data_IF_390663670035
#
_entry.id   IF_390663670035
#
_cell.length_a   1.000
_cell.length_b   1.000
_cell.length_c   1.000
_cell.angle_alpha   90.00
_cell.angle_beta   90.00
_cell.angle_gamma   90.00
#
_symmetry.space_group_name_H-M   'P 1'
#
loop_
_entity.id
_entity.type
_entity.pdbx_description
1 polymer ?
#
# COMPACT_ATOMS: atom_id res chain seq x y z
N UNK A 1 58.17 -2.04 14.49
CA UNK A 1 57.53 -2.40 13.13
C UNK A 1 56.19 -1.97 13.37
N UNK A 2 55.33 -1.19 12.38
CA UNK A 2 54.09 -0.96 12.66
C UNK A 2 53.67 -2.01 11.66
N UNK A 3 52.80 -2.87 12.72
CA UNK A 3 51.67 -3.90 11.77
C UNK A 3 50.70 -3.04 11.50
N UNK A 4 50.49 -2.40 10.17
CA UNK A 4 49.03 -1.65 9.71
C UNK A 4 48.25 -2.89 9.69
N UNK A 5 47.12 -3.14 10.25
CA UNK A 5 45.62 -3.67 10.44
C UNK A 5 45.34 -2.56 9.07
N UNK A 6 44.84 -3.39 7.71
CA UNK A 6 43.77 -2.94 6.35
C UNK A 6 42.93 -3.15 7.44
N UNK A 7 41.72 -2.28 7.50
CA UNK A 7 40.19 -2.26 7.89
C UNK A 7 39.87 -2.43 6.63
N UNK A 8 39.67 -3.21 6.96
CA UNK A 8 38.49 -3.58 5.94
C UNK A 8 37.06 -2.76 6.54
N UNK A 9 36.46 -2.15 5.71
CA UNK A 9 34.90 -1.44 6.12
C UNK A 9 34.52 -2.65 6.82
N UNK A 10 33.42 -2.56 7.61
CA UNK A 10 33.01 -3.53 8.21
C UNK A 10 31.47 -4.07 7.35
N UNK A 11 31.47 -5.13 6.75
CA UNK A 11 30.67 -5.51 6.29
C UNK A 11 29.04 -4.97 6.40
N UNK A 12 28.83 -4.85 7.46
CA UNK A 12 27.51 -4.09 7.97
C UNK A 12 27.07 -2.94 7.85
N UNK A 13 28.18 -1.56 7.18
CA UNK A 13 27.65 -0.20 7.08
C UNK A 13 26.84 0.07 5.90
N UNK A 14 26.72 -0.72 4.61
CA UNK A 14 25.76 -0.61 3.90
C UNK A 14 24.96 -1.68 3.91
N UNK A 15 23.59 -1.62 3.90
CA UNK A 15 22.54 -2.67 3.51
C UNK A 15 21.99 -2.50 2.26
N UNK A 16 22.12 -3.39 1.79
CA UNK A 16 21.44 -3.78 0.42
C UNK A 16 20.88 -4.88 -0.15
N UNK A 17 20.52 -5.52 1.02
CA UNK A 17 19.35 -7.11 0.85
C UNK A 17 19.03 -7.07 2.45
N UNK A 18 17.35 -7.89 2.43
CA UNK A 18 16.91 -8.69 3.63
C UNK A 18 17.99 -8.87 4.36
N UNK A 19 19.10 -10.07 4.10
CA UNK A 19 19.94 -10.59 4.30
C UNK A 19 21.06 -9.88 5.14
N UNK A 20 21.82 -8.55 4.73
CA UNK A 20 22.68 -7.79 5.26
C UNK A 20 21.51 -6.93 6.43
N UNK A 21 20.16 -6.59 6.98
CA UNK A 21 19.87 -6.19 7.27
C UNK A 21 19.90 -7.37 8.81
N UNK A 22 19.32 -8.58 8.57
CA UNK A 22 19.39 -9.32 9.28
C UNK A 22 20.40 -9.89 9.71
N UNK A 23 21.74 -9.71 8.98
CA UNK A 23 23.01 -9.60 9.55
C UNK A 23 23.21 -8.52 10.66
N UNK A 24 22.93 -7.51 10.42
CA UNK A 24 23.19 -6.33 11.19
C UNK A 24 22.18 -6.57 12.54
N UNK A 25 20.76 -6.66 12.08
CA UNK A 25 20.35 -6.90 13.83
C UNK A 25 20.65 -7.82 14.32
N UNK A 26 21.15 -9.09 14.34
CA UNK A 26 21.79 -10.03 15.23
C UNK A 26 22.95 -9.65 15.78
N UNK A 27 23.88 -8.66 15.28
CA UNK A 27 25.16 -8.04 15.90
C UNK A 27 24.34 -7.67 17.32
N UNK A 28 23.30 -7.06 16.98
CA UNK A 28 22.51 -5.66 17.46
C UNK A 28 21.83 -6.20 18.42
N UNK A 29 21.09 -7.23 18.44
CA UNK A 29 19.79 -7.72 19.02
C UNK A 29 19.87 -7.87 21.00
N UNK A 30 21.12 -8.51 21.11
CA UNK A 30 21.29 -8.15 22.48
C UNK A 30 20.91 -7.16 23.29
N UNK A 31 21.77 -6.10 23.14
CA UNK A 31 21.82 -4.36 23.42
C UNK A 31 20.31 -3.88 22.97
N UNK A 32 19.42 -3.77 22.38
CA UNK A 32 18.36 -3.54 21.75
C UNK A 32 17.68 -4.08 22.90
N UNK A 33 17.02 -5.79 22.76
CA UNK A 33 16.98 -6.31 23.75
C UNK A 33 16.55 -6.02 25.28
N UNK A 34 18.04 -5.42 25.66
CA UNK A 34 18.14 -4.73 26.89
C UNK A 34 17.78 -3.55 27.10
N UNK A 35 17.67 -2.84 25.98
CA UNK A 35 17.15 -0.84 26.33
C UNK A 35 15.26 -1.16 25.94
N UNK A 36 14.87 -2.31 25.26
CA UNK A 36 13.46 -2.56 25.81
C UNK A 36 13.25 -3.28 26.69
N UNK A 37 13.84 -4.14 27.52
CA UNK A 37 13.33 -4.68 29.03
C UNK A 37 13.50 -4.04 29.76
N UNK A 38 14.74 -3.36 29.75
CA UNK A 38 15.08 -1.83 31.10
C UNK A 38 13.95 -0.96 30.59
N UNK A 39 13.32 -0.69 29.77
CA UNK A 39 12.75 0.63 29.42
C UNK A 39 13.85 1.98 29.45
N UNK A 40 15.24 2.11 29.19
CA UNK A 40 16.21 3.17 29.39
C UNK A 40 16.47 3.49 28.16
N UNK A 41 16.50 4.66 27.61
CA UNK A 41 17.20 5.11 25.84
C UNK A 41 16.72 4.37 25.11
N UNK A 42 15.78 4.01 25.17
CA UNK A 42 15.07 3.44 23.35
C UNK A 42 15.81 4.02 22.51
N UNK A 43 15.18 5.49 21.69
CA UNK A 43 14.77 5.87 21.20
C UNK A 43 16.09 6.80 20.91
N UNK A 44 17.34 7.01 21.33
CA UNK A 44 18.64 7.42 21.58
C UNK A 44 19.60 6.03 21.10
N UNK A 45 19.26 4.54 21.40
CA UNK A 45 20.16 3.79 21.60
C UNK A 45 19.68 3.00 20.23
N UNK A 46 18.21 3.02 19.56
CA UNK A 46 17.83 1.99 19.37
C UNK A 46 17.55 2.73 17.70
N UNK A 47 16.34 3.54 17.93
CA UNK A 47 14.99 3.73 17.00
C UNK A 47 15.85 4.93 15.86
N UNK A 48 17.35 5.58 16.28
CA UNK A 48 17.57 6.39 14.86
C UNK A 48 18.71 5.63 13.80
N UNK A 49 19.12 4.72 14.71
CA UNK A 49 19.54 3.22 14.26
C UNK A 49 18.68 2.73 13.01
N UNK A 50 17.79 1.98 13.55
CA UNK A 50 17.40 1.18 13.16
C UNK A 50 16.41 1.41 11.70
N UNK A 51 15.58 2.62 12.22
CA UNK A 51 15.13 3.66 11.28
C UNK A 51 16.29 3.82 9.76
N UNK A 52 17.08 4.27 10.20
CA UNK A 52 18.63 4.30 9.24
C UNK A 52 18.74 3.35 8.66
N UNK A 53 18.79 1.91 8.92
CA UNK A 53 18.47 1.07 8.55
C UNK A 53 17.97 -0.08 7.74
N UNK A 54 16.76 0.24 8.22
CA UNK A 54 15.43 0.05 7.47
C UNK A 54 15.14 0.96 6.20
N UNK A 55 15.41 2.08 5.91
CA UNK A 55 15.47 2.97 5.00
C UNK A 55 16.50 2.86 4.13
N UNK A 56 17.84 1.87 3.99
CA UNK A 56 19.12 1.31 3.37
C UNK A 56 18.49 0.11 2.54
N UNK A 57 17.57 -0.70 3.55
CA UNK A 57 16.71 -1.68 2.93
C UNK A 57 15.43 -0.85 1.79
N UNK A 58 14.81 -0.84 2.36
CA UNK A 58 13.29 -0.04 1.17
C UNK A 58 12.51 0.98 2.90
N UNK A 59 12.66 2.55 1.87
CA UNK A 59 12.09 3.44 2.18
C UNK A 59 10.46 3.09 2.06
N UNK A 60 9.86 3.25 3.26
CA UNK A 60 8.75 3.92 3.91
C UNK A 60 8.05 2.41 4.56
N UNK A 61 9.28 1.33 5.17
CA UNK A 61 9.34 0.44 6.36
C UNK A 61 9.27 0.84 7.53
N UNK A 62 8.51 1.09 8.93
CA UNK A 62 8.60 1.44 10.09
C UNK A 62 8.38 0.44 10.79
N UNK A 63 8.74 0.73 11.93
CA UNK A 63 8.56 -0.57 13.15
C UNK A 63 8.10 -0.13 14.48
N UNK A 64 7.01 -0.84 15.28
CA UNK A 64 6.97 -0.78 16.97
C UNK A 64 7.60 -2.23 17.11
N UNK A 65 8.09 -1.92 18.63
CA UNK A 65 9.02 -2.02 19.24
C UNK A 65 8.54 -2.52 20.85
N UNK A 66 8.98 -3.70 21.70
CA UNK A 66 8.23 -3.53 23.04
C UNK A 66 8.30 -5.73 23.35
N UNK A 67 8.31 -5.35 24.80
CA UNK A 67 8.05 -6.94 25.44
C UNK A 67 6.85 -7.33 25.08
N UNK A 68 6.92 -8.81 24.38
CA UNK A 68 5.50 -9.18 24.13
C UNK A 68 5.46 -10.40 25.67
N UNK A 69 6.37 -10.48 25.76
CA UNK A 69 6.08 -11.13 27.51
C UNK A 69 7.13 -10.86 28.37
N UNK A 70 7.71 -11.68 29.36
CA UNK A 70 8.58 -11.06 30.70
C UNK A 70 10.18 -11.83 29.70
N UNK A 71 10.24 -12.48 28.41
CA UNK A 71 11.55 -12.64 28.37
C UNK A 71 11.76 -12.48 26.77
N UNK A 72 10.21 -12.12 26.17
CA UNK A 72 10.78 -11.94 24.44
C UNK A 72 10.43 -11.18 23.99
N UNK A 73 11.33 -10.31 23.11
CA UNK A 73 10.79 -8.25 22.77
C UNK A 73 10.42 -9.02 21.46
N UNK A 74 9.14 -8.05 20.76
CA UNK A 74 8.72 -8.03 19.73
C UNK A 74 9.16 -7.11 18.77
N UNK A 75 9.70 -7.12 17.84
CA UNK A 75 9.48 -6.55 16.19
C UNK A 75 8.26 -6.51 15.60
N UNK A 76 7.85 -5.47 15.37
CA UNK A 76 6.83 -5.76 14.47
C UNK A 76 6.95 -4.08 13.25
N UNK A 77 7.25 -5.11 12.12
CA UNK A 77 7.12 -4.32 10.81
C UNK A 77 6.02 -4.01 9.98
N UNK A 78 6.27 -2.74 9.79
CA UNK A 78 4.94 -1.73 9.31
C UNK A 78 4.88 -0.97 7.63
N UNK A 79 4.01 -1.45 7.47
CA UNK A 79 3.69 -0.21 6.14
C UNK A 79 3.31 0.69 6.20
N UNK A 80 2.93 1.08 7.11
CA UNK A 80 2.07 1.89 7.61
C UNK A 80 0.82 2.12 6.55
N UNK A 81 0.20 0.98 5.67
CA UNK A 81 -1.42 1.12 5.45
C UNK A 81 -0.75 1.13 3.58
N UNK A 82 0.26 1.59 3.41
CA UNK A 82 0.87 1.48 2.10
C UNK A 82 0.97 0.56 1.58
N UNK A 83 0.43 -0.06 0.05
CA UNK A 83 -0.20 -1.00 -0.43
C UNK A 83 1.28 -1.44 -1.21
N UNK A 84 1.68 -0.69 -1.52
CA UNK A 84 2.78 -1.10 -2.66
C UNK A 84 4.23 -1.25 -1.71
N UNK A 85 3.91 -1.34 -0.41
CA UNK A 85 5.17 -1.58 0.96
C UNK A 85 5.07 -2.64 1.55
N UNK A 86 3.59 -3.13 1.49
CA UNK A 86 3.20 -4.24 2.28
C UNK A 86 4.08 -5.40 1.90
N UNK A 87 4.19 -5.95 0.49
CA UNK A 87 4.93 -7.20 0.21
C UNK A 87 6.62 -7.26 0.89
N UNK A 88 7.10 -5.77 0.88
CA UNK A 88 8.25 -6.33 1.40
C UNK A 88 8.83 -6.22 2.63
N UNK A 89 7.76 -5.58 3.96
CA UNK A 89 7.56 -6.08 5.12
C UNK A 89 7.50 -7.53 5.13
N UNK A 90 6.59 -7.84 3.93
CA UNK A 90 6.49 -9.27 4.49
C UNK A 90 7.93 -10.48 4.02
N UNK A 91 8.25 -9.83 3.00
CA UNK A 91 9.46 -10.17 2.72
C UNK A 91 10.75 -9.99 3.51
N UNK A 92 10.59 -8.84 4.37
CA UNK A 92 11.85 -8.60 4.99
C UNK A 92 11.50 -9.80 6.44
N UNK A 93 10.24 -9.30 6.62
CA UNK A 93 9.97 -10.42 8.03
C UNK A 93 10.21 -12.00 7.71
N UNK A 94 9.66 -12.44 6.73
CA UNK A 94 9.84 -14.00 5.78
C UNK A 94 11.27 -14.30 5.83
N UNK A 95 12.55 -13.42 5.72
CA UNK A 95 13.54 -13.91 5.98
C UNK A 95 14.73 -13.33 7.20
N UNK A 96 13.85 -13.41 8.03
CA UNK A 96 14.10 -12.85 9.64
C UNK A 96 14.98 -14.60 9.79
N UNK A 97 16.27 -14.17 10.84
CA UNK A 97 16.68 -15.52 11.11
C UNK A 97 16.07 -15.92 12.90
N UNK A 98 15.77 -17.40 12.91
CA UNK A 98 15.52 -17.49 14.48
C UNK A 98 16.48 -16.64 15.45
N UNK A 99 16.24 -16.21 16.08
CA UNK A 99 16.82 -15.38 17.29
C UNK A 99 16.11 -15.33 18.77
N UNK A 100 17.28 -16.32 19.31
CA UNK A 100 16.38 -16.21 20.98
C UNK A 100 16.04 -15.11 21.30
N UNK A 101 14.69 -15.39 22.19
CA UNK A 101 14.13 -13.90 23.23
C UNK A 101 13.45 -13.05 22.11
N UNK A 102 13.69 -13.22 20.72
CA UNK A 102 12.72 -12.11 19.58
C UNK A 102 11.80 -12.89 18.99
N UNK A 103 10.68 -12.22 18.64
CA UNK A 103 9.38 -12.59 17.76
C UNK A 103 9.58 -11.16 16.63
N UNK A 104 9.35 -11.70 15.45
CA UNK A 104 8.90 -10.54 14.49
C UNK A 104 7.97 -11.46 13.75
N UNK A 105 7.22 -9.52 13.07
CA UNK A 105 6.15 -9.52 12.81
C UNK A 105 5.64 -8.87 11.67
N UNK A 106 5.46 -9.30 10.82
CA UNK A 106 4.96 -8.52 9.53
C UNK A 106 3.89 -7.66 9.62
N UNK A 107 3.61 -6.79 9.17
CA UNK A 107 2.18 -6.22 9.47
C UNK A 107 1.67 -5.85 11.03
N UNK A 108 0.99 -4.55 11.13
CA UNK A 108 0.05 -4.62 12.74
C UNK A 108 -1.06 -6.12 12.85
N UNK A 109 -0.74 -6.67 13.26
CA UNK A 109 -1.76 -7.89 13.75
C UNK A 109 -3.18 -7.37 14.38
N UNK A 110 -4.07 -8.06 14.33
CA UNK A 110 -5.22 -7.29 14.88
C UNK A 110 -5.12 -7.77 16.62
N UNK A 111 -6.09 -7.08 16.78
CA UNK A 111 -6.23 -7.15 18.74
C UNK A 111 -7.26 -7.06 19.22
N UNK A 112 -8.01 -8.34 20.21
CA UNK A 112 -8.91 -8.33 20.67
C UNK A 112 -9.32 -7.41 21.19
N UNK A 113 -10.76 -7.10 20.43
CA UNK A 113 -11.23 -5.80 20.78
C UNK A 113 -12.14 -5.82 21.94
N UNK A 114 -12.82 -6.77 22.82
CA UNK A 114 -13.31 -7.39 23.80
C UNK A 114 -12.48 -6.25 25.29
N UNK A 115 -11.04 -6.77 25.55
CA UNK A 115 -10.44 -5.94 26.13
C UNK A 115 -9.54 -4.41 26.01
N UNK A 116 -10.10 -3.74 24.51
CA UNK A 116 -9.40 -2.65 24.06
C UNK A 116 -10.01 -1.59 24.21
N UNK A 117 -9.52 -0.48 24.32
CA UNK A 117 -9.69 0.95 24.27
C UNK A 117 -8.53 2.10 23.87
N UNK A 118 -9.25 2.73 22.85
CA UNK A 118 -8.17 3.85 22.64
C UNK A 118 -8.91 5.09 23.41
N UNK A 119 -7.52 5.47 23.49
CA UNK A 119 -8.46 7.40 24.37
C UNK A 119 -7.21 8.28 23.64
N UNK A 120 -7.63 9.30 22.53
CA UNK A 120 -7.20 10.59 22.49
C UNK A 120 -8.17 11.56 22.90
N UNK A 121 -7.46 12.10 23.65
CA UNK A 121 -7.53 13.58 24.57
C UNK A 121 -8.50 12.72 25.14
N UNK A 122 -9.85 13.96 25.21
CA UNK A 122 -11.68 13.77 25.77
C UNK A 122 -12.06 12.37 25.03
N UNK A 123 -11.60 11.92 24.34
CA UNK A 123 -12.68 10.79 23.27
C UNK A 123 -11.73 9.46 23.68
N UNK A 124 -12.84 8.62 23.97
CA UNK A 124 -12.58 7.12 24.25
C UNK A 124 -13.20 6.25 23.19
N UNK A 125 -12.57 5.48 22.22
CA UNK A 125 -13.18 4.62 21.49
C UNK A 125 -13.23 2.99 21.55
N UNK A 126 -14.60 2.39 21.59
CA UNK A 126 -14.74 1.31 22.53
C UNK A 126 -15.65 0.15 21.45
N UNK A 127 -15.87 -0.80 22.15
CA UNK A 127 -16.99 -1.76 21.30
C UNK A 127 -18.42 -1.83 21.36
N UNK A 128 -18.29 -0.76 22.53
CA UNK A 128 -19.74 0.06 23.49
C UNK A 128 -20.52 1.18 23.01
N UNK A 129 -19.57 2.02 21.81
CA UNK A 129 -20.09 3.90 21.72
C UNK A 129 -19.69 3.48 20.07
N UNK A 130 -19.19 2.35 19.42
CA UNK A 130 -18.81 2.18 17.51
C UNK A 130 -19.79 1.03 17.46
N UNK A 131 -20.86 1.87 16.46
CA UNK A 131 -21.10 0.57 15.49
C UNK A 131 -20.93 1.25 14.18
N UNK A 132 -21.97 0.35 13.07
CA UNK A 132 -21.78 0.63 11.76
C UNK A 132 -23.03 0.45 11.00
N UNK A 133 -22.86 0.54 9.86
CA UNK A 133 -23.92 0.22 8.51
C UNK A 133 -23.15 0.57 7.55
N UNK A 134 -23.74 -0.33 6.52
CA UNK A 134 -22.86 -0.74 5.11
C UNK A 134 -23.84 -0.38 3.97
N UNK A 135 -23.43 0.86 3.09
CA UNK A 135 -24.06 1.07 2.05
C UNK A 135 -23.81 0.14 1.21
N UNK A 136 -25.05 0.37 0.07
CA UNK A 136 -25.18 -0.67 -1.10
C UNK A 136 -25.46 0.36 -2.34
N UNK A 137 -24.68 0.08 -3.11
CA UNK A 137 -24.67 0.68 -4.76
C UNK A 137 -24.97 -0.41 -5.56
N UNK A 138 -25.99 -0.02 -6.32
CA UNK A 138 -26.19 -1.23 -7.28
C UNK A 138 -25.53 -1.07 -8.26
N UNK A 139 -24.34 0.10 -8.62
CA UNK A 139 -23.83 0.06 -9.78
C UNK A 139 -22.18 -0.74 -9.79
N UNK A 140 -22.18 -0.87 -8.47
CA UNK A 140 -21.26 -0.65 -7.37
C UNK A 140 -20.92 -2.15 -6.59
N UNK A 141 -22.10 -3.38 -6.72
CA UNK A 141 -22.21 -3.98 -5.75
C UNK A 141 -21.39 -5.20 -4.64
N UNK A 142 -20.09 -5.01 -5.18
CA UNK A 142 -18.56 -5.65 -5.01
C UNK A 142 -17.74 -4.72 -3.88
N UNK A 143 -18.37 -3.08 -3.82
CA UNK A 143 -17.21 -2.28 -3.00
C UNK A 143 -18.18 -2.77 -1.52
N UNK A 144 -17.53 -2.55 -0.82
CA UNK A 144 -17.27 -2.79 0.89
C UNK A 144 -17.24 -0.79 1.35
N UNK A 145 -18.73 -0.38 1.34
CA UNK A 145 -18.66 1.02 1.95
C UNK A 145 -19.49 1.29 2.99
N UNK A 146 -18.65 1.77 3.96
CA UNK A 146 -18.62 1.43 5.30
C UNK A 146 -18.93 2.77 6.00
N UNK A 147 -19.95 3.33 7.09
CA UNK A 147 -20.38 4.41 7.64
C UNK A 147 -20.13 3.83 9.39
N UNK A 148 -18.96 4.29 9.60
CA UNK A 148 -18.89 3.75 11.32
C UNK A 148 -19.66 5.20 11.92
N UNK A 149 -20.75 4.99 12.97
CA UNK A 149 -20.93 5.54 13.73
C UNK A 149 -20.53 5.90 15.38
N UNK A 150 -20.18 7.01 15.62
CA UNK A 150 -19.77 7.28 16.85
C UNK A 150 -20.80 7.72 18.07
N UNK A 151 -20.95 7.54 18.66
CA UNK A 151 -22.03 7.91 19.48
C UNK A 151 -21.61 9.14 20.13
N UNK A 152 -20.65 9.91 20.18
CA UNK A 152 -20.16 11.14 21.13
C UNK A 152 -19.14 11.58 19.55
N UNK A 153 -19.96 11.72 18.86
CA UNK A 153 -19.53 12.51 17.34
C UNK A 153 -20.02 13.75 17.71
N UNK A 154 -18.87 15.07 17.28
CA UNK A 154 -19.14 16.71 17.35
C UNK A 154 -18.35 17.02 16.05
N UNK A 155 -18.63 18.05 15.32
CA UNK A 155 -18.42 18.44 14.25
C UNK A 155 -16.99 19.37 14.65
N UNK A 156 -16.46 20.11 15.71
CA UNK A 156 -15.50 20.68 16.19
C UNK A 156 -14.27 20.01 16.60
N UNK A 157 -14.56 18.61 17.01
CA UNK A 157 -13.38 17.67 16.77
C UNK A 157 -13.11 16.76 16.44
N UNK A 158 -13.56 16.95 15.08
CA UNK A 158 -13.90 15.65 13.72
C UNK A 158 -12.73 15.13 13.25
N UNK A 159 -11.56 16.29 13.50
CA UNK A 159 -10.80 15.47 12.88
C UNK A 159 -9.67 14.49 13.95
N UNK A 160 -9.80 15.14 15.07
CA UNK A 160 -9.38 13.61 16.38
C UNK A 160 -10.46 12.49 16.62
N UNK A 161 -11.69 12.85 16.37
CA UNK A 161 -12.50 11.36 15.92
C UNK A 161 -12.71 10.60 15.16
N UNK A 162 -12.17 11.21 13.79
CA UNK A 162 -11.96 10.66 12.79
C UNK A 162 -10.45 9.60 13.17
N UNK A 163 -9.27 10.29 12.90
CA UNK A 163 -8.18 9.46 13.74
C UNK A 163 -7.99 8.46 14.57
N UNK A 164 -9.26 8.97 15.77
CA UNK A 164 -9.21 7.71 16.86
C UNK A 164 -10.17 6.41 16.17
N UNK A 165 -10.68 7.01 15.46
CA UNK A 165 -12.26 5.83 14.42
C UNK A 165 -11.05 4.83 13.82
N UNK A 166 -10.33 5.32 12.89
CA UNK A 166 -9.61 4.77 12.15
C UNK A 166 -7.94 4.16 12.95
N UNK A 167 -7.65 4.62 14.10
CA UNK A 167 -7.25 3.74 14.99
C UNK A 167 -7.35 2.44 14.95
N UNK A 168 -8.93 2.56 15.89
CA UNK A 168 -9.87 1.58 16.31
C UNK A 168 -10.06 0.56 15.45
N UNK A 169 -10.03 0.82 14.11
CA UNK A 169 -10.46 -0.24 12.99
C UNK A 169 -9.17 -0.88 12.82
N UNK A 170 -7.95 -0.39 12.51
CA UNK A 170 -6.99 -0.63 12.51
C UNK A 170 -6.45 -1.81 13.28
N UNK A 171 -6.88 -1.05 14.16
CA UNK A 171 -6.05 -2.25 15.46
C UNK A 171 -7.14 -3.47 15.58
N UNK A 172 -8.43 -3.46 15.24
CA UNK A 172 -9.67 -4.45 15.31
C UNK A 172 -9.32 -5.25 14.34
N UNK A 173 -9.26 -4.73 13.01
CA UNK A 173 -8.58 -5.62 11.52
C UNK A 173 -7.52 -5.93 11.60
N UNK A 174 -6.39 -5.26 12.32
CA UNK A 174 -4.80 -5.37 11.83
C UNK A 174 -4.81 -4.44 10.52
N UNK A 175 -3.68 -4.46 10.10
CA UNK A 175 -2.92 -3.42 9.20
C UNK A 175 -3.55 -3.95 7.60
N UNK A 176 -3.23 -5.52 7.42
CA UNK A 176 -3.72 -5.89 6.20
C UNK A 176 -4.92 -5.66 5.71
N UNK A 177 -5.95 -6.34 6.62
CA UNK A 177 -7.44 -6.16 6.32
C UNK A 177 -7.76 -4.51 6.19
N UNK A 178 -7.08 -4.06 7.14
CA UNK A 178 -7.84 -2.61 7.08
C UNK A 178 -7.51 -2.04 5.48
N UNK A 179 -6.20 -2.08 5.56
CA UNK A 179 -5.89 -1.20 4.09
C UNK A 179 -6.40 -1.87 2.92
N UNK A 180 -6.91 -2.65 2.88
CA UNK A 180 -7.29 -4.01 1.42
C UNK A 180 -8.85 -4.11 1.73
N UNK A 181 -9.67 -4.42 2.58
CA UNK A 181 -10.82 -4.71 2.35
C UNK A 181 -11.88 -3.76 2.65
N UNK A 182 -12.03 -2.58 3.23
CA UNK A 182 -12.71 -1.63 2.86
C UNK A 182 -12.31 -0.23 1.47
N UNK A 183 -13.32 -0.40 1.45
CA UNK A 183 -12.85 0.51 -0.06
C UNK A 183 -13.75 1.92 0.38
N UNK A 184 -14.94 2.28 0.75
CA UNK A 184 -14.78 3.55 1.62
C UNK A 184 -15.56 3.31 2.96
N UNK A 185 -15.00 4.53 3.51
CA UNK A 185 -14.80 4.42 5.13
C UNK A 185 -15.42 6.05 5.34
N UNK A 186 -16.70 6.44 6.32
CA UNK A 186 -17.16 7.39 6.51
C UNK A 186 -17.64 7.10 7.77
N UNK A 187 -17.26 8.41 8.68
CA UNK A 187 -17.16 8.98 10.27
C UNK A 187 -18.09 9.47 10.33
N UNK A 188 -19.56 9.03 11.47
CA UNK A 188 -20.71 9.94 11.20
C UNK A 188 -20.81 10.34 12.82
N UNK A 189 -21.67 11.32 13.23
CA UNK A 189 -22.55 10.73 14.56
C UNK A 189 -23.82 10.28 14.46
N UNK A 190 -24.43 9.82 15.32
CA UNK A 190 -25.66 8.97 15.57
C UNK A 190 -26.99 9.70 15.18
N UNK A 191 -27.07 9.62 14.22
CA UNK A 191 -28.68 10.43 13.72
C UNK A 191 -29.51 9.86 13.46
N UNK A 192 -30.77 9.92 14.22
CA UNK A 192 -32.32 8.97 14.15
C UNK A 192 -32.32 8.07 12.42
N UNK A 193 -31.94 8.84 11.97
CA UNK A 193 -32.35 8.51 10.07
C UNK A 193 -31.34 7.82 9.79
N UNK A 194 -30.21 7.18 10.47
CA UNK A 194 -29.09 5.99 9.73
C UNK A 194 -30.15 5.05 10.40
N UNK A 195 -30.64 3.71 9.58
CA UNK A 195 -31.48 2.42 9.61
C UNK A 195 -30.46 1.56 10.86
N UNK A 196 -30.58 0.12 10.78
CA UNK A 196 -30.32 -0.13 11.81
C UNK A 196 -28.63 -0.28 12.17
N UNK A 197 -28.31 0.31 12.85
CA UNK A 197 -27.01 0.01 13.59
C UNK A 197 -26.34 -1.41 14.04
N UNK A 198 -25.69 -1.73 12.96
CA UNK A 198 -24.54 -2.97 13.59
C UNK A 198 -23.60 -2.30 14.52
N UNK A 199 -23.36 -3.06 15.88
CA UNK A 199 -22.35 -3.12 16.53
C UNK A 199 -21.27 -3.66 15.72
N UNK A 200 -19.29 -2.82 16.34
CA UNK A 200 -18.51 -2.46 15.94
C UNK A 200 -18.20 -4.00 15.86
N UNK A 201 -18.10 -4.92 17.02
CA UNK A 201 -17.93 -6.50 16.77
C UNK A 201 -18.30 -7.26 16.16
N UNK A 202 -19.57 -6.99 15.10
CA UNK A 202 -19.83 -7.54 14.14
C UNK A 202 -18.79 -7.53 13.07
N UNK A 203 -17.99 -6.44 12.58
CA UNK A 203 -17.44 -5.77 11.61
C UNK A 203 -16.48 -6.52 11.07
N UNK A 204 -15.58 -7.20 11.64
CA UNK A 204 -14.82 -8.60 11.20
C UNK A 204 -15.65 -9.62 10.25
N UNK A 205 -16.93 -10.38 10.89
CA UNK A 205 -17.31 -11.24 10.52
C UNK A 205 -18.31 -10.66 9.34
N UNK A 206 -18.72 -9.63 9.35
CA UNK A 206 -19.70 -9.26 8.01
C UNK A 206 -18.12 -8.85 7.01
N UNK A 207 -17.00 -8.34 6.98
CA UNK A 207 -16.25 -8.16 6.22
C UNK A 207 -15.59 -9.77 5.57
N UNK A 208 -15.52 -10.37 6.71
CA UNK A 208 -15.33 -11.92 5.85
C UNK A 208 -16.05 -12.53 5.08
N UNK A 209 -17.52 -12.35 5.28
CA UNK A 209 -18.21 -12.76 4.30
C UNK A 209 -18.44 -11.60 2.80
N UNK A 210 -18.03 -10.76 2.85
CA UNK A 210 -18.23 -9.91 2.00
C UNK A 210 -16.65 -10.24 0.99
N UNK A 211 -15.63 -10.55 1.41
CA UNK A 211 -14.51 -11.14 0.70
C UNK A 211 -14.84 -12.53 0.25
N UNK A 212 -16.05 -13.97 0.92
CA UNK A 212 -15.99 -14.57 0.64
C UNK A 212 -16.49 -14.74 -0.65
N UNK A 213 -18.19 -14.19 -0.77
CA UNK A 213 -18.64 -13.48 -1.69
C UNK A 213 -17.64 -13.38 -2.88
N UNK A 214 -17.14 -12.17 -2.53
CA UNK A 214 -15.87 -11.71 -4.14
C UNK A 214 -15.13 -12.58 -4.81
N UNK A 215 -14.36 -13.32 -3.62
CA UNK A 215 -13.61 -14.63 -4.40
C UNK A 215 -13.99 -15.77 -4.74
N UNK A 216 -15.73 -16.02 -4.57
CA UNK A 216 -16.46 -16.83 -5.08
C UNK A 216 -17.00 -16.53 -6.38
N UNK A 217 -17.14 -15.38 -6.67
CA UNK A 217 -17.71 -14.42 -7.62
C UNK A 217 -16.09 -14.42 -8.82
N UNK A 218 -15.18 -14.23 -8.20
CA UNK A 218 -14.39 -13.64 -9.48
C UNK A 218 -12.98 -14.32 -9.41
N UNK A 219 -12.75 -15.84 -8.77
CA UNK A 219 -11.41 -16.33 -8.37
C UNK A 219 -11.07 -16.84 -9.60
N UNK A 220 -11.75 -17.46 -10.41
CA UNK A 220 -11.50 -18.18 -11.40
C UNK A 220 -11.73 -17.03 -13.08
N UNK A 221 -12.08 -16.08 -13.45
CA UNK A 221 -12.00 -15.40 -14.30
C UNK A 221 -10.78 -14.36 -14.76
N UNK A 222 -10.52 -14.52 -16.19
CA UNK A 222 -9.03 -14.72 -16.65
C UNK A 222 -10.00 -13.60 -17.83
N UNK A 223 -8.73 -12.93 -18.29
CA UNK A 223 -9.55 -12.20 -19.47
C UNK A 223 -7.86 -12.49 -20.66
N UNK A 224 -8.04 -12.40 -21.68
CA UNK A 224 -6.67 -12.38 -22.67
C UNK A 224 -7.28 -11.09 -23.55
N UNK A 225 -5.81 -10.58 -23.75
CA UNK A 225 -6.08 -8.73 -24.60
C UNK A 225 -5.19 -9.20 -25.83
N UNK A 226 -4.93 -10.79 -26.66
CA UNK A 226 -4.44 -10.94 -27.64
C UNK A 226 -4.93 -10.12 -28.94
N UNK A 227 -6.84 -10.09 -28.40
CA UNK A 227 -7.49 -8.91 -29.86
C UNK A 227 -7.92 -7.86 -29.17
N UNK A 228 -7.53 -7.24 -28.67
CA UNK A 228 -7.91 -6.03 -27.77
C UNK A 228 -7.40 -4.52 -29.01
N UNK A 229 -8.37 -3.73 -29.03
CA UNK A 229 -8.50 -2.62 -30.16
C UNK A 229 -7.88 -1.89 -28.58
N UNK A 230 -7.05 -0.54 -29.41
CA UNK A 230 -6.70 0.44 -28.42
C UNK A 230 -6.94 1.69 -29.47
N UNK A 231 -7.81 3.05 -28.87
CA UNK A 231 -8.26 4.18 -29.51
C UNK A 231 -6.63 4.88 -28.51
N UNK A 232 -6.61 5.96 -29.50
CA UNK A 232 -6.16 6.95 -29.13
C UNK A 232 -6.89 8.65 -29.35
N UNK A 233 -6.39 9.18 -28.11
CA UNK A 233 -6.89 10.68 -28.08
C UNK A 233 -6.19 11.51 -27.90
N UNK A 234 -6.79 12.68 -28.40
CA UNK A 234 -5.61 14.00 -28.64
C UNK A 234 -6.78 15.03 -27.72
N UNK A 235 -5.80 15.81 -26.81
CA UNK A 235 -6.98 17.07 -26.55
C UNK A 235 -5.56 18.18 -26.12
N UNK A 236 -6.17 19.35 -25.81
CA UNK A 236 -5.25 20.69 -25.21
C UNK A 236 -5.98 20.60 -23.87
N UNK A 237 -4.90 20.64 -22.71
CA UNK A 237 -4.74 20.94 -21.15
C UNK A 237 -5.68 22.43 -21.72
N UNK A 238 -6.06 22.92 -20.07
CA UNK A 238 -6.20 23.93 -19.24
C UNK A 238 -5.70 24.97 -19.72
N UNK A 239 -4.53 24.96 -19.83
CA UNK A 239 -3.35 25.71 -19.70
C UNK A 239 -2.19 25.71 -21.10
N UNK A 240 -3.56 25.17 -21.79
CA UNK A 240 -3.05 24.95 -24.11
C UNK A 240 -1.99 24.30 -24.07
N UNK A 241 -1.22 23.29 -23.12
CA UNK A 241 -0.78 22.44 -23.70
C UNK A 241 -1.43 21.02 -24.05
N UNK A 242 -0.65 20.46 -25.03
CA UNK A 242 -1.07 19.27 -25.69
C UNK A 242 -1.38 17.91 -24.72
N UNK A 243 -2.47 17.23 -24.97
CA UNK A 243 -2.59 16.12 -24.15
C UNK A 243 -2.57 14.55 -25.15
N UNK A 244 -1.90 13.73 -24.53
CA UNK A 244 -2.13 12.60 -25.89
C UNK A 244 -2.49 11.34 -24.83
N UNK A 245 -2.96 10.32 -25.01
CA UNK A 245 -3.62 9.54 -24.68
C UNK A 245 -3.51 8.30 -25.35
N UNK A 246 -3.63 6.87 -24.95
CA UNK A 246 -3.36 5.70 -25.86
C UNK A 246 -4.18 4.72 -24.56
N UNK A 247 -5.51 4.04 -24.85
CA UNK A 247 -6.09 3.54 -24.02
C UNK A 247 -6.57 2.03 -25.05
N UNK A 248 -7.09 1.13 -23.77
CA UNK A 248 -7.59 -0.24 -24.69
C UNK A 248 -8.69 -0.10 -24.30
N UNK A 249 -9.44 0.03 -25.58
CA UNK A 249 -10.79 0.11 -25.38
C UNK A 249 -11.47 -1.05 -25.02
N UNK A 250 -11.08 -2.34 -25.60
CA UNK A 250 -12.05 -3.19 -25.46
C UNK A 250 -11.40 -4.05 -23.77
N UNK A 251 -10.80 -3.72 -22.95
CA UNK A 251 -10.61 -4.28 -21.84
C UNK A 251 -11.46 -3.46 -21.01
N UNK A 252 -11.78 -1.93 -21.58
CA UNK A 252 -12.32 -1.11 -20.48
C UNK A 252 -13.62 -1.38 -20.57
N UNK A 253 -14.57 -2.15 -21.56
CA UNK A 253 -16.19 -2.51 -21.65
C UNK A 253 -16.11 -4.15 -21.27
N UNK A 254 -14.97 -4.56 -20.55
CA UNK A 254 -14.96 -6.07 -19.82
C UNK A 254 -15.99 -5.83 -18.88
N UNK A 255 -16.92 -6.60 -18.60
CA UNK A 255 -17.73 -6.88 -16.86
C UNK A 255 -17.44 -7.23 -16.04
N UNK A 256 -15.80 -7.75 -16.03
CA UNK A 256 -15.50 -8.36 -15.07
C UNK A 256 -14.88 -7.68 -14.30
N UNK A 257 -14.49 -6.22 -14.46
CA UNK A 257 -13.68 -5.41 -14.20
C UNK A 257 -13.10 -5.32 -12.69
N UNK A 258 -13.87 -5.92 -11.50
CA UNK A 258 -14.13 -6.01 -10.28
C UNK A 258 -12.80 -7.49 -9.85
N UNK A 259 -12.46 -8.36 -9.97
CA UNK A 259 -11.63 -9.41 -10.73
C UNK A 259 -10.44 -9.03 -10.31
N UNK A 260 -9.94 -7.71 -11.08
CA UNK A 260 -8.64 -6.69 -10.96
C UNK A 260 -8.57 -5.62 -10.46
N UNK A 261 -8.65 -5.31 -8.75
CA UNK A 261 -9.32 -4.41 -8.29
C UNK A 261 -8.17 -3.30 -7.85
N UNK A 262 -7.04 -3.90 -8.53
CA UNK A 262 -5.65 -3.19 -7.91
C UNK A 262 -5.68 -1.94 -9.20
N UNK A 263 -5.21 -0.96 -9.43
CA UNK A 263 -4.67 0.05 -10.25
C UNK A 263 -3.16 0.05 -9.94
N UNK A 264 -2.09 -0.43 -10.64
CA UNK A 264 -0.69 0.26 -10.89
C UNK A 264 -0.77 1.67 -11.87
N UNK A 265 -0.19 2.19 -11.08
CA UNK A 265 -0.21 3.62 -11.81
C UNK A 265 1.46 4.06 -11.60
N UNK A 266 2.00 4.28 -12.93
CA UNK A 266 3.14 4.40 -13.05
C UNK A 266 3.05 6.22 -13.14
N UNK A 267 4.06 6.45 -12.97
CA UNK A 267 3.96 8.34 -13.48
C UNK A 267 5.75 8.26 -13.92
N UNK A 268 6.22 8.66 -14.70
CA UNK A 268 7.42 9.05 -15.43
C UNK A 268 7.53 10.83 -15.75
N UNK A 269 8.49 11.32 -14.85
CA UNK A 269 8.92 12.66 -15.03
C UNK A 269 9.90 12.84 -16.19
N UNK A 270 9.46 14.01 -16.59
CA UNK A 270 10.42 14.25 -17.79
C UNK A 270 10.82 16.32 -17.91
N UNK A 271 11.81 16.80 -18.82
CA UNK A 271 11.91 18.25 -18.55
C UNK A 271 11.65 18.32 -20.03
N UNK A 272 10.09 18.88 -20.22
CA UNK A 272 9.53 18.91 -21.40
C UNK A 272 9.10 20.59 -21.90
N UNK A 273 9.66 21.24 -21.12
CA UNK A 273 10.22 22.71 -21.05
C UNK A 273 9.76 23.60 -22.59
N UNK A 274 10.74 22.60 -23.38
CA UNK A 274 11.46 23.16 -24.77
C UNK A 274 10.69 22.93 -25.80
N UNK A 275 9.48 21.95 -25.34
CA UNK A 275 8.71 21.07 -26.45
C UNK A 275 7.68 21.34 -26.01
N UNK A 276 6.80 21.95 -25.60
CA UNK A 276 5.41 22.40 -25.29
C UNK A 276 4.65 21.50 -24.16
N UNK A 277 5.84 20.67 -23.08
CA UNK A 277 5.65 19.81 -22.26
C UNK A 277 5.43 18.36 -22.58
N UNK A 278 6.11 18.45 -23.57
CA UNK A 278 5.95 17.03 -24.38
C UNK A 278 7.77 16.59 -23.93
N UNK A 279 8.15 15.05 -23.87
CA UNK A 279 9.45 14.43 -23.88
C UNK A 279 9.54 14.95 -24.96
N UNK A 280 11.36 14.68 -25.24
CA UNK A 280 12.02 14.63 -26.25
C UNK A 280 12.22 13.17 -26.77
N UNK A 281 12.70 12.86 -27.96
CA UNK A 281 13.32 12.05 -28.87
C UNK A 281 14.29 11.18 -27.76
N UNK A 282 15.08 10.92 -26.91
CA UNK A 282 15.86 10.23 -26.30
C UNK A 282 14.87 9.50 -24.70
N UNK A 283 14.16 10.97 -24.27
CA UNK A 283 12.93 10.37 -23.12
C UNK A 283 12.17 9.53 -23.83
N UNK A 284 11.52 9.32 -24.96
CA UNK A 284 10.58 8.98 -25.88
C UNK A 284 11.18 7.66 -25.77
N UNK A 285 12.32 7.55 -26.30
CA UNK A 285 12.65 5.92 -26.15
C UNK A 285 12.97 5.34 -24.91
N UNK A 286 13.50 6.14 -24.17
CA UNK A 286 13.36 5.49 -22.44
C UNK A 286 12.79 4.72 -22.35
N UNK A 287 11.47 5.98 -21.64
CA UNK A 287 9.77 5.28 -21.70
C UNK A 287 9.52 4.63 -21.98
N UNK A 288 9.50 4.31 -23.75
CA UNK A 288 8.96 2.99 -24.08
C UNK A 288 9.70 1.87 -23.78
N UNK A 289 11.02 1.75 -24.07
CA UNK A 289 12.03 0.48 -23.19
C UNK A 289 10.90 0.01 -22.05
N UNK A 290 10.82 1.13 -21.37
CA UNK A 290 10.77 0.85 -19.46
C UNK A 290 9.44 0.10 -20.29
N UNK A 291 8.24 1.08 -20.92
CA UNK A 291 7.07 0.04 -20.90
C UNK A 291 6.82 -0.98 -21.63
N UNK A 292 8.13 -1.57 -22.89
CA UNK A 292 7.44 -2.71 -23.30
C UNK A 292 8.56 -3.22 -22.25
N UNK A 293 9.13 -3.60 -21.23
CA UNK A 293 9.85 -4.72 -20.45
C UNK A 293 8.96 -4.68 -19.40
N UNK A 294 7.90 -3.67 -18.72
CA UNK A 294 6.79 -4.19 -17.58
C UNK A 294 5.67 -4.65 -18.32
N UNK A 295 5.23 -4.27 -19.80
CA UNK A 295 4.06 -5.14 -20.79
C UNK A 295 4.64 -6.69 -20.96
N UNK A 296 5.74 -6.86 -21.15
CA UNK A 296 6.57 -8.19 -21.06
C UNK A 296 5.99 -8.98 -19.52
N UNK A 297 6.45 -8.15 -18.81
CA UNK A 297 6.57 -9.34 -17.51
C UNK A 297 5.49 -9.35 -16.87
N UNK A 298 4.39 -7.98 -16.58
CA UNK A 298 3.19 -7.93 -16.20
C UNK A 298 2.30 -8.35 -17.32
N UNK A 299 1.89 -9.58 -17.39
CA UNK A 299 1.12 -10.14 -18.73
C UNK A 299 -0.37 -10.37 -18.12
N UNK A 300 -1.52 -10.68 -19.23
CA UNK A 300 -2.46 -10.58 -18.72
C UNK A 300 -3.06 -11.74 -18.50
N UNK A 301 -2.61 -12.62 -18.71
CA UNK A 301 -2.81 -14.35 -18.53
C UNK A 301 -2.48 -14.48 -16.84
N UNK A 302 -1.52 -13.61 -16.21
CA UNK A 302 -1.03 -13.72 -14.92
C UNK A 302 -2.20 -12.64 -14.16
N UNK A 303 -2.79 -12.08 -14.71
CA UNK A 303 -3.83 -11.25 -14.02
C UNK A 303 -3.40 -9.78 -14.01
N UNK A 304 -2.34 -8.97 -14.78
CA UNK A 304 -2.08 -7.85 -15.52
C UNK A 304 -2.37 -7.41 -16.59
N UNK A 305 -3.28 -6.49 -16.48
CA UNK A 305 -4.07 -5.75 -17.94
C UNK A 305 -3.32 -4.41 -18.47
N UNK A 306 -2.97 -4.34 -19.54
CA UNK A 306 -2.37 -2.81 -19.37
C UNK A 306 -3.90 -2.61 -20.20
N UNK A 307 -3.79 -1.05 -19.31
CA UNK A 307 -5.10 -0.60 -19.62
C UNK A 307 -5.01 0.84 -20.72
N UNK A 308 -3.40 1.23 -20.62
CA UNK A 308 -2.98 2.00 -21.50
C UNK A 308 -2.06 3.41 -20.83
N UNK A 309 -1.63 4.44 -21.62
CA UNK A 309 -0.56 5.38 -20.85
C UNK A 309 -1.67 7.06 -21.43
N UNK A 310 -0.86 7.88 -20.67
CA UNK A 310 -1.23 9.56 -21.31
C UNK A 310 0.32 10.06 -20.50
N UNK A 311 0.12 11.19 -21.79
CA UNK A 311 1.39 11.95 -21.55
C UNK A 311 0.92 13.56 -21.50
N UNK A 312 1.09 14.12 -21.20
CA UNK A 312 0.99 15.73 -21.01
C UNK A 312 1.88 16.17 -20.02
N UNK A 313 2.07 17.75 -20.23
CA UNK A 313 2.71 18.35 -18.99
C UNK A 313 3.89 17.88 -18.26
N UNK A 314 4.73 17.54 -18.90
CA UNK A 314 6.26 17.15 -18.33
C UNK A 314 6.09 15.50 -17.35
N UNK A 315 4.92 14.59 -17.94
CA UNK A 315 4.42 13.85 -17.27
C UNK A 315 4.32 12.96 -18.08
N UNK A 316 4.73 11.48 -17.99
CA UNK A 316 3.76 10.31 -18.47
C UNK A 316 2.77 9.60 -17.46
N UNK A 317 1.89 8.67 -17.53
CA UNK A 317 1.29 7.83 -16.35
C UNK A 317 0.72 7.03 -17.67
N UNK A 318 1.30 5.29 -17.01
CA UNK A 318 1.10 3.94 -17.36
C UNK A 318 0.39 3.93 -16.08
N UNK A 319 -0.85 3.00 -16.72
CA UNK A 319 -1.92 2.02 -16.15
C UNK A 319 -2.11 0.59 -16.28
N UNK A 320 -2.02 -0.02 -15.01
CA UNK A 320 -2.49 -1.32 -15.27
C UNK A 320 -3.68 -1.56 -14.09
N UNK A 321 -4.34 -2.78 -14.60
CA UNK A 321 -5.66 -3.14 -13.70
C UNK A 321 -5.23 -4.74 -13.24
N UNK A 322 -4.63 -4.61 -11.93
CA UNK A 322 -4.01 -5.89 -11.54
C UNK A 322 -4.94 -6.86 -10.10
N UNK A 323 -5.03 -8.35 -10.75
CA UNK A 323 -5.76 -8.86 -10.22
C UNK A 323 -5.54 -8.98 -8.21
N UNK A 324 -3.89 -8.62 -8.35
CA UNK A 324 -3.48 -8.58 -6.96
C UNK A 324 -2.04 -7.31 -6.88
N UNK A 325 -1.41 -7.05 -5.52
CA UNK A 325 -1.00 -5.78 -5.72
C UNK A 325 0.62 -6.13 -5.33
N UNK A 326 0.92 -7.68 -4.61
CA UNK A 326 2.07 -8.08 -4.11
C UNK A 326 3.22 -8.26 -4.88
N UNK A 327 3.12 -9.17 -6.01
CA UNK A 327 3.82 -9.82 -7.16
C UNK A 327 4.17 -8.15 -8.23
N UNK A 328 2.61 -7.68 -8.62
CA UNK A 328 3.00 -6.62 -9.35
C UNK A 328 3.72 -4.97 -8.70
N UNK A 329 3.77 -4.82 -7.64
CA UNK A 329 4.94 -4.14 -6.52
C UNK A 329 6.15 -4.93 -6.61
N UNK A 330 6.69 -5.81 -6.55
CA UNK A 330 8.05 -6.85 -6.82
C UNK A 330 8.30 -6.37 -8.55
N UNK A 331 7.74 -6.62 -9.11
CA UNK A 331 7.77 -6.84 -10.64
C UNK A 331 8.32 -4.70 -10.88
N UNK A 332 7.58 -4.39 -10.64
CA UNK A 332 7.59 -2.85 -10.46
C UNK A 332 8.44 -2.11 -9.80
N UNK A 333 8.71 -2.55 -8.92
CA UNK A 333 10.04 -2.00 -7.94
C UNK A 333 11.71 -2.39 -8.72
N UNK A 334 11.53 -3.88 -8.88
CA UNK A 334 12.52 -4.20 -9.74
C UNK A 334 12.94 -3.55 -11.27
N UNK A 335 11.53 -3.37 -12.15
CA UNK A 335 11.85 -2.64 -13.13
C UNK A 335 12.30 -0.75 -12.91
N UNK A 336 11.71 -0.45 -12.02
CA UNK A 336 12.10 1.22 -12.02
C UNK A 336 13.21 1.07 -11.35
N UNK A 337 14.18 0.07 -10.61
CA UNK A 337 15.69 0.02 -10.07
C UNK A 337 16.21 0.29 -11.03
N UNK A 338 16.03 -0.71 -12.37
CA UNK A 338 17.28 -1.13 -12.82
C UNK A 338 16.87 0.29 -13.87
N UNK A 339 15.81 1.28 -14.34
CA UNK A 339 16.17 2.28 -14.83
C UNK A 339 16.00 3.63 -14.50
N UNK A 340 16.42 3.55 -13.01
CA UNK A 340 16.58 4.95 -12.16
C UNK A 340 17.93 5.62 -12.41
N UNK A 341 18.57 5.09 -13.34
CA UNK A 341 19.85 6.06 -13.68
C UNK A 341 19.27 6.90 -15.24
N UNK A 342 18.11 6.26 -15.42
CA UNK A 342 17.59 7.31 -16.78
C UNK A 342 16.22 8.25 -16.93
N UNK A 343 15.44 7.17 -16.07
CA UNK A 343 13.99 8.02 -15.97
C UNK A 343 13.82 8.00 -14.30
N UNK A 344 12.97 8.92 -14.14
CA UNK A 344 12.48 9.69 -13.23
C UNK A 344 11.10 9.02 -12.51
N UNK A 345 10.93 7.88 -12.20
CA UNK A 345 9.84 6.81 -12.01
C UNK A 345 9.11 6.68 -10.24
N UNK A 346 7.98 7.30 -10.78
CA UNK A 346 7.49 7.30 -9.12
C UNK A 346 6.11 5.80 -9.71
N UNK A 347 5.33 5.44 -9.03
CA UNK A 347 4.32 4.75 -8.90
C UNK A 347 3.53 4.53 -7.80
N UNK A 348 2.26 4.17 -7.89
CA UNK A 348 1.29 3.87 -6.86
C UNK A 348 0.20 2.78 -7.05
N UNK A 349 0.17 2.32 -5.94
CA UNK A 349 -1.19 1.10 -6.53
C UNK A 349 -1.97 1.46 -4.99
N UNK A 350 -3.35 1.65 -5.77
CA UNK A 350 -4.85 1.79 -5.06
C UNK A 350 -5.76 1.02 -5.54
N UNK A 351 -6.73 0.92 -4.87
CA UNK A 351 -7.93 0.04 -5.30
C UNK A 351 -8.76 0.84 -6.02
N UNK A 352 -9.54 0.26 -7.12
CA UNK A 352 -10.68 0.68 -8.20
C UNK A 352 -10.83 -0.01 -8.41
N UNK A 353 -12.25 -0.86 -7.93
CA UNK A 353 -12.75 -2.21 -8.25
C UNK A 353 -13.22 -2.20 -9.42
N UNK A 354 -14.10 -1.12 -10.24
CA UNK A 354 -14.92 -0.65 -11.37
C UNK A 354 -14.24 -0.01 -12.30
N UNK A 355 -12.77 0.57 -11.97
CA UNK A 355 -12.15 0.87 -12.58
C UNK A 355 -12.73 2.53 -13.08
N UNK A 356 -13.26 3.11 -11.80
CA UNK A 356 -13.85 5.01 -11.88
C UNK A 356 -12.72 5.46 -12.12
N UNK A 357 -11.79 5.52 -12.66
CA UNK A 357 -10.26 6.66 -12.75
C UNK A 357 -10.68 5.94 -14.81
N UNK A 358 -10.48 4.86 -15.45
CA UNK A 358 -10.80 5.64 -16.89
C UNK A 358 -11.85 6.03 -17.32
N UNK A 359 -12.87 6.20 -16.80
CA UNK A 359 -14.17 6.34 -17.52
C UNK A 359 -14.19 7.77 -18.46
N UNK A 360 -12.79 8.44 -18.63
CA UNK A 360 -12.82 9.75 -19.30
C UNK A 360 -12.53 8.70 -20.45
N UNK A 361 -11.90 7.66 -20.91
CA UNK A 361 -11.59 7.20 -21.83
C UNK A 361 -13.10 6.39 -22.92
N UNK A 362 -13.96 6.25 -22.07
CA UNK A 362 -15.05 5.76 -22.62
C UNK A 362 -15.96 6.29 -23.83
N UNK A 363 -15.54 7.69 -24.39
CA UNK A 363 -15.86 8.50 -25.12
C UNK A 363 -15.53 9.65 -26.08
#
# INVERSE_FOLDING_TARGET
MKFLRRMFPSKHENIATNTDFWDWFSVNQKKIWKAIHDGEKIEEVFFNKMMSKLNQVKDGVYFLTGMHDNQTAELILTADTNIKNIVFVEDLINSAPDIDKWKFTALKPEVNISEFQIKIENHTFSAENLSFYATHDELYPDEIDLTVVYDQFNEAEKDVIINGVYLYINNLLGELSSATIIDHLQIKGNNQEQGELIPITKLKDYLAWRESEFEQKYQHKRYSAEKDKWGSFEAALSNGKPYFAIANTTVLDWDHKASHPWVLKIEIHYEGKDNHGLPNLDDTQAMNDFEDELTNTLIDTEGYLNIGRETADNLREIFFACREFRESSRITYEIITKYSDKLKIEYHIYKDKYWQTFDRFKH
#
